data_IF_876253392719
#
_entry.id   IF_876253392719
#
_cell.length_a   1.000
_cell.length_b   1.000
_cell.length_c   1.000
_cell.angle_alpha   90.00
_cell.angle_beta   90.00
_cell.angle_gamma   90.00
#
_symmetry.space_group_name_H-M   'P 1'
#
loop_
_entity.id
_entity.type
_entity.pdbx_description
1 polymer ?
#
# COMPACT_ATOMS: atom_id res chain seq x y z
N UNK A 1 21.90 1.30 12.84
CA UNK A 1 20.91 0.50 11.52
C UNK A 1 20.17 1.41 10.96
N UNK A 2 19.48 2.84 11.68
CA UNK A 2 18.85 3.92 11.52
C UNK A 2 19.76 4.93 10.75
N UNK A 3 20.70 4.77 11.16
CA UNK A 3 22.00 6.01 10.49
C UNK A 3 22.33 5.52 8.75
N UNK A 4 22.26 4.34 8.86
CA UNK A 4 22.75 3.70 7.40
C UNK A 4 21.63 3.57 6.29
N UNK A 5 19.97 3.40 7.39
CA UNK A 5 18.93 3.60 6.75
C UNK A 5 18.84 5.20 5.96
N UNK A 6 18.71 6.25 6.89
CA UNK A 6 18.75 7.91 6.50
C UNK A 6 20.18 7.93 5.17
N UNK A 7 21.32 7.59 5.41
CA UNK A 7 22.19 7.72 4.61
C UNK A 7 21.70 7.11 3.23
N UNK A 8 21.40 5.81 3.12
CA UNK A 8 20.84 5.58 2.18
C UNK A 8 19.06 6.22 1.23
N UNK A 9 18.46 6.48 2.35
CA UNK A 9 17.30 7.53 1.72
C UNK A 9 17.19 8.80 1.13
N UNK A 10 18.73 9.44 1.85
CA UNK A 10 19.31 10.44 1.67
C UNK A 10 19.89 10.68 0.05
N UNK A 11 20.61 9.47 -0.35
CA UNK A 11 21.35 9.08 -1.42
C UNK A 11 20.54 8.96 -2.76
N UNK A 12 19.29 8.03 -2.37
CA UNK A 12 18.08 7.57 -3.36
C UNK A 12 17.65 9.03 -3.40
N UNK A 13 16.94 9.61 -2.70
CA UNK A 13 16.71 10.90 -2.44
C UNK A 13 17.20 12.05 -3.53
N UNK A 14 18.53 11.76 -3.37
CA UNK A 14 19.67 12.82 -4.46
C UNK A 14 19.54 12.35 -5.73
N UNK A 15 19.48 11.06 -6.16
CA UNK A 15 19.16 10.24 -7.62
C UNK A 15 18.03 10.40 -8.13
N UNK A 16 17.11 10.25 -7.40
CA UNK A 16 15.70 10.94 -7.91
C UNK A 16 16.04 12.12 -8.20
N UNK A 17 16.16 13.75 -7.74
CA UNK A 17 16.50 14.59 -7.88
C UNK A 17 17.41 15.20 -8.60
N UNK A 18 18.86 14.66 -8.78
CA UNK A 18 19.24 14.41 -9.96
C UNK A 18 18.50 14.40 -11.44
N UNK A 19 18.05 12.76 -11.26
CA UNK A 19 17.09 11.60 -12.92
C UNK A 19 16.23 13.14 -12.78
N UNK A 20 15.34 13.67 -11.95
CA UNK A 20 14.27 14.66 -12.46
C UNK A 20 14.44 15.94 -13.76
N UNK A 21 15.79 15.92 -13.30
CA UNK A 21 16.07 17.15 -13.98
C UNK A 21 16.77 16.71 -15.13
N UNK A 22 17.55 15.69 -15.42
CA UNK A 22 17.39 15.16 -16.68
C UNK A 22 16.08 14.61 -17.49
N UNK A 23 14.95 14.41 -16.75
CA UNK A 23 13.96 13.72 -17.55
C UNK A 23 12.78 15.07 -18.29
N UNK A 24 13.87 16.45 -18.26
CA UNK A 24 13.76 17.53 -19.05
C UNK A 24 14.33 17.60 -20.44
N UNK A 25 15.63 17.11 -20.30
CA UNK A 25 16.37 17.12 -21.45
C UNK A 25 16.14 15.23 -22.27
N UNK A 26 15.85 14.29 -21.62
CA UNK A 26 15.23 13.35 -21.78
C UNK A 26 13.90 13.44 -23.19
N UNK A 27 13.35 14.25 -22.85
CA UNK A 27 12.11 14.28 -23.96
C UNK A 27 12.50 15.02 -24.97
N UNK A 28 13.93 15.53 -25.21
CA UNK A 28 14.61 16.31 -26.48
C UNK A 28 15.14 14.85 -27.23
N UNK A 29 15.87 13.95 -26.72
CA UNK A 29 16.70 12.64 -27.34
C UNK A 29 15.83 11.38 -27.53
N UNK A 30 14.41 11.60 -27.12
CA UNK A 30 13.61 10.54 -27.87
C UNK A 30 12.48 10.23 -28.81
N UNK A 31 12.96 11.85 -29.39
CA UNK A 31 12.35 11.97 -31.27
C UNK A 31 12.74 10.79 -31.86
N UNK A 32 13.94 10.26 -31.49
CA UNK A 32 15.01 9.75 -32.84
C UNK A 32 15.02 8.16 -32.50
N UNK A 33 14.20 7.24 -32.24
CA UNK A 33 14.14 6.09 -32.72
C UNK A 33 12.88 5.24 -32.64
N UNK A 34 12.33 4.89 -34.58
CA UNK A 34 11.29 4.76 -34.56
C UNK A 34 11.57 3.62 -35.58
N UNK A 35 11.83 2.32 -34.81
CA UNK A 35 12.44 1.11 -35.57
C UNK A 35 11.64 -0.77 -34.89
N UNK A 36 11.08 -0.87 -35.06
CA UNK A 36 10.30 -2.65 -35.24
C UNK A 36 10.67 -2.96 -33.66
N UNK A 37 10.43 -2.75 -32.38
CA UNK A 37 10.68 -3.43 -31.26
C UNK A 37 8.83 -3.01 -30.30
N UNK A 38 9.01 -3.53 -29.82
CA UNK A 38 7.49 -4.14 -28.96
C UNK A 38 7.35 -2.89 -28.13
N UNK A 39 7.54 -1.09 -28.81
CA UNK A 39 7.52 -0.62 -27.63
C UNK A 39 6.50 -0.45 -26.71
N UNK A 40 7.06 -0.15 -25.35
CA UNK A 40 6.10 0.09 -24.30
C UNK A 40 5.43 1.24 -25.05
N UNK A 41 4.04 0.96 -24.69
CA UNK A 41 3.11 2.26 -25.10
C UNK A 41 3.62 3.81 -23.96
N UNK A 42 3.97 4.62 -24.59
CA UNK A 42 4.20 5.75 -24.68
C UNK A 42 3.13 6.68 -25.58
N UNK A 43 2.48 7.55 -24.97
CA UNK A 43 1.30 8.64 -25.10
C UNK A 43 0.25 8.09 -24.90
N UNK A 44 -0.79 8.32 -25.56
CA UNK A 44 -2.66 8.67 -25.28
C UNK A 44 -3.06 7.02 -24.65
N UNK A 45 -2.56 6.04 -25.66
CA UNK A 45 -2.73 4.49 -25.30
C UNK A 45 -2.22 3.96 -23.77
N UNK A 46 -1.29 4.60 -23.41
CA UNK A 46 -1.08 4.25 -22.12
C UNK A 46 -1.47 4.64 -20.94
N UNK A 47 -2.44 6.18 -21.01
CA UNK A 47 -3.30 6.85 -20.35
C UNK A 47 -4.70 6.54 -20.27
N UNK A 48 -5.18 5.47 -21.98
CA UNK A 48 -6.26 4.64 -21.50
C UNK A 48 -6.39 3.73 -21.13
N UNK A 49 -5.31 2.75 -21.06
CA UNK A 49 -4.77 1.44 -20.29
C UNK A 49 -4.27 1.81 -18.90
N UNK A 50 -4.01 3.24 -18.25
CA UNK A 50 -4.25 3.18 -17.26
C UNK A 50 -5.68 3.59 -16.16
N UNK A 51 -6.01 4.36 -17.23
CA UNK A 51 -7.16 4.75 -16.63
C UNK A 51 -8.83 3.55 -16.70
N UNK A 52 -8.38 2.67 -17.81
CA UNK A 52 -8.99 1.25 -17.54
C UNK A 52 -8.83 0.63 -16.51
N UNK A 53 -7.83 0.52 -16.15
CA UNK A 53 -7.19 -0.62 -14.92
C UNK A 53 -7.78 0.51 -13.72
N UNK A 54 -7.70 1.65 -13.37
CA UNK A 54 -8.26 2.49 -12.34
C UNK A 54 -9.93 2.25 -12.19
N UNK A 55 -10.56 2.52 -13.21
CA UNK A 55 -12.04 2.32 -12.97
C UNK A 55 -12.20 1.19 -12.76
N UNK A 56 -11.89 0.01 -13.82
CA UNK A 56 -12.26 -1.30 -13.10
C UNK A 56 -11.68 -1.33 -11.30
N UNK A 57 -10.70 -1.01 -10.88
CA UNK A 57 -10.61 -1.15 -9.57
C UNK A 57 -11.29 -0.28 -8.88
N UNK A 58 -11.30 0.79 -9.24
CA UNK A 58 -12.76 1.69 -8.52
C UNK A 58 -13.77 0.76 -8.61
N UNK A 59 -14.57 0.62 -9.40
CA UNK A 59 -15.67 -0.26 -9.54
C UNK A 59 -15.71 -1.20 -8.94
N UNK A 60 -14.66 -2.44 -9.00
CA UNK A 60 -15.01 -3.11 -7.73
C UNK A 60 -14.69 -3.24 -6.25
N UNK A 61 -14.45 -2.14 -6.27
CA UNK A 61 -14.19 -1.80 -4.74
C UNK A 61 -15.64 -1.02 -4.20
N UNK A 62 -15.95 -0.26 -5.16
CA UNK A 62 -17.60 0.03 -5.15
C UNK A 62 -18.60 -0.63 -4.79
N UNK A 63 -18.59 -2.42 -6.05
CA UNK A 63 -19.03 -3.19 -5.71
C UNK A 63 -19.06 -3.68 -4.64
N UNK A 64 -17.51 -3.93 -3.75
CA UNK A 64 -17.29 -4.56 -2.49
C UNK A 64 -17.89 -4.22 -1.74
N UNK A 65 -17.74 -2.81 -1.33
CA UNK A 65 -18.68 -2.00 -0.42
C UNK A 65 -20.03 -2.27 -0.07
N UNK A 66 -20.72 -2.11 -1.48
CA UNK A 66 -22.28 -1.98 -1.44
C UNK A 66 -22.49 -3.84 -1.03
N UNK A 67 -21.93 -5.13 -1.14
CA UNK A 67 -22.42 -5.93 -0.88
C UNK A 67 -21.83 -6.18 1.00
N UNK A 68 -21.18 -5.01 1.73
CA UNK A 68 -20.25 -5.38 3.10
C UNK A 68 -21.48 -5.21 4.17
N UNK A 69 -21.64 -6.06 4.61
CA UNK A 69 -22.49 -5.59 5.68
C UNK A 69 -21.74 -5.64 7.32
N UNK A 70 -21.88 -4.66 7.84
CA UNK A 70 -22.79 -3.22 7.95
C UNK A 70 -22.09 -2.45 6.86
N UNK A 71 -22.56 -1.89 6.27
CA UNK A 71 -22.39 -1.06 4.80
C UNK A 71 -21.10 0.33 6.06
N UNK A 72 -19.66 0.32 5.85
CA UNK A 72 -19.55 1.30 6.02
C UNK A 72 -19.47 2.68 5.32
N UNK A 73 -19.69 3.40 6.57
CA UNK A 73 -19.68 5.02 6.34
C UNK A 73 -18.64 5.52 4.71
N UNK A 74 -19.20 6.61 4.25
CA UNK A 74 -18.69 7.12 3.08
C UNK A 74 -17.50 7.80 3.42
N UNK A 75 -17.32 8.39 4.48
CA UNK A 75 -16.32 9.26 4.65
C UNK A 75 -15.04 8.20 5.36
N UNK A 76 -15.21 7.13 5.98
CA UNK A 76 -14.43 6.33 6.40
C UNK A 76 -13.56 5.56 4.85
N UNK A 77 -15.04 5.35 3.90
CA UNK A 77 -14.17 4.78 2.92
C UNK A 77 -13.66 5.27 2.19
N UNK A 78 -13.93 6.61 1.87
CA UNK A 78 -13.25 7.59 0.67
C UNK A 78 -11.68 7.92 1.68
N UNK A 79 -11.76 7.48 2.89
CA UNK A 79 -10.11 7.28 3.55
C UNK A 79 -9.42 6.28 3.24
N UNK A 80 -10.14 5.18 3.07
CA UNK A 80 -9.43 4.17 3.11
C UNK A 80 -9.12 4.03 1.47
N UNK A 81 -9.81 4.36 0.94
CA UNK A 81 -9.76 4.14 -0.91
C UNK A 81 -8.58 5.15 -1.01
N UNK A 82 -8.34 6.50 -0.82
CA UNK A 82 -7.28 7.36 -0.95
C UNK A 82 -5.96 7.09 -0.17
N UNK A 83 -5.71 6.04 0.83
CA UNK A 83 -5.08 5.42 1.47
C UNK A 83 -4.21 4.51 -0.08
N UNK A 84 -5.03 3.54 -0.16
CA UNK A 84 -4.96 2.84 -1.53
C UNK A 84 -3.86 3.45 -2.40
N UNK A 85 -4.47 4.62 -2.77
CA UNK A 85 -4.43 5.50 -4.37
C UNK A 85 -3.23 6.00 -4.05
N UNK A 86 -2.72 6.31 -2.68
CA UNK A 86 -1.22 6.98 -2.30
C UNK A 86 -0.26 5.82 -2.22
N UNK A 87 -0.61 4.82 -1.92
CA UNK A 87 0.06 3.48 -1.96
C UNK A 87 0.50 3.28 -3.12
N UNK A 88 -0.70 3.17 -4.64
CA UNK A 88 -0.48 2.51 -6.02
C UNK A 88 0.27 3.89 -6.50
N UNK A 89 0.26 5.05 -6.41
CA UNK A 89 1.36 5.86 -6.60
C UNK A 89 2.22 5.97 -6.40
N UNK A 90 2.83 5.70 -4.84
CA UNK A 90 4.14 5.66 -4.80
C UNK A 90 4.95 4.25 -5.19
N UNK A 91 3.75 2.89 -5.55
CA UNK A 91 4.22 1.76 -6.14
C UNK A 91 4.51 2.19 -7.84
N UNK A 92 3.58 2.93 -8.56
CA UNK A 92 4.09 3.34 -9.50
C UNK A 92 5.26 4.22 -9.89
N UNK A 93 5.50 5.22 -9.14
CA UNK A 93 6.85 6.13 -8.84
C UNK A 93 7.65 4.83 -8.75
N UNK A 94 7.97 4.05 -7.84
CA UNK A 94 9.10 3.33 -7.22
C UNK A 94 9.05 2.42 -8.82
N UNK A 95 8.30 1.86 -8.86
CA UNK A 95 8.60 0.58 -9.92
C UNK A 95 9.00 0.72 -11.23
N UNK A 96 8.22 2.42 -11.77
CA UNK A 96 8.93 3.07 -13.02
C UNK A 96 10.43 3.55 -13.16
N UNK A 97 10.80 3.85 -11.91
CA UNK A 97 12.53 4.13 -11.43
C UNK A 97 13.05 2.76 -11.25
N UNK A 98 12.92 1.60 -10.82
CA UNK A 98 13.27 0.58 -10.90
C UNK A 98 13.29 0.35 -11.96
N UNK A 99 12.34 0.06 -12.86
CA UNK A 99 12.36 -0.08 -14.26
C UNK A 99 13.37 0.37 -15.37
N UNK A 100 13.87 1.97 -15.49
CA UNK A 100 14.65 2.84 -15.51
C UNK A 100 15.58 2.16 -15.70
N UNK A 101 16.48 2.15 -13.88
CA UNK A 101 17.46 1.47 -13.51
C UNK A 101 17.87 0.11 -13.91
N UNK A 102 17.22 -0.76 -14.19
CA UNK A 102 17.37 -2.21 -14.38
C UNK A 102 17.65 -2.48 -16.39
N UNK A 103 17.06 -1.47 -17.13
CA UNK A 103 16.67 -1.54 -18.71
C UNK A 103 18.40 -1.80 -19.17
N UNK A 104 18.66 -0.62 -18.26
CA UNK A 104 20.36 -0.08 -18.59
C UNK A 104 21.36 -1.23 -18.26
N UNK A 105 20.56 -2.22 -17.44
CA UNK A 105 21.50 -3.64 -17.01
C UNK A 105 21.37 -4.84 -17.56
N UNK A 106 20.04 -4.88 -18.44
CA UNK A 106 19.05 -6.23 -19.00
C UNK A 106 19.74 -5.85 -20.74
N UNK A 107 20.40 -6.41 -20.92
CA UNK A 107 20.53 -6.55 -22.69
C UNK A 107 20.37 -7.57 -23.04
N UNK A 108 19.00 -8.10 -24.46
CA UNK A 108 18.75 -9.12 -24.78
C UNK A 108 17.36 -9.64 -24.75
N UNK A 109 16.32 -9.09 -24.06
CA UNK A 109 14.88 -9.67 -23.83
C UNK A 109 14.26 -8.36 -24.35
N UNK A 110 12.96 -9.17 -25.10
CA UNK A 110 11.83 -7.84 -25.19
C UNK A 110 11.39 -7.17 -24.14
N UNK A 111 11.29 -6.14 -24.52
CA UNK A 111 10.95 -5.04 -23.32
C UNK A 111 9.37 -5.02 -22.64
N UNK A 112 8.35 -5.84 -23.29
CA UNK A 112 7.30 -6.33 -22.66
C UNK A 112 7.45 -7.48 -21.87
N UNK A 113 8.41 -8.34 -22.31
CA UNK A 113 8.13 -9.58 -21.53
C UNK A 113 9.05 -9.14 -19.87
N UNK A 114 10.18 -8.68 -19.91
CA UNK A 114 10.71 -7.71 -19.00
C UNK A 114 10.29 -7.07 -17.95
N UNK A 115 9.26 -5.84 -18.73
CA UNK A 115 8.75 -5.13 -17.87
C UNK A 115 7.52 -6.19 -16.86
N UNK A 116 6.63 -6.66 -17.92
CA UNK A 116 5.52 -7.94 -16.85
C UNK A 116 6.41 -8.51 -15.71
N UNK A 117 7.62 -9.34 -16.01
CA UNK A 117 8.28 -9.98 -14.85
C UNK A 117 8.67 -9.02 -13.55
N UNK A 118 8.77 -7.85 -14.02
CA UNK A 118 9.12 -6.86 -13.12
C UNK A 118 8.18 -6.91 -12.15
N UNK A 119 6.68 -6.19 -13.26
CA UNK A 119 5.34 -5.78 -12.78
C UNK A 119 5.36 -6.98 -11.66
N UNK A 120 5.39 -8.47 -12.30
CA UNK A 120 4.80 -9.13 -11.95
C UNK A 120 5.43 -9.64 -10.00
N UNK A 121 6.55 -9.25 -10.28
CA UNK A 121 7.37 -9.72 -9.02
C UNK A 121 7.01 -8.04 -7.63
N UNK A 122 7.13 -6.86 -8.46
CA UNK A 122 6.09 -5.53 -7.76
C UNK A 122 4.61 -5.66 -6.94
N UNK A 123 4.32 -6.68 -8.13
CA UNK A 123 2.75 -7.02 -7.58
C UNK A 123 2.07 -8.05 -6.54
N UNK A 124 3.07 -8.95 -6.19
CA UNK A 124 2.84 -10.58 -5.79
C UNK A 124 4.21 -10.23 -4.48
N UNK A 125 5.03 -10.14 -4.66
CA UNK A 125 6.42 -9.91 -3.47
C UNK A 125 5.82 -8.18 -2.37
N UNK A 126 5.84 -7.47 -3.34
CA UNK A 126 5.69 -6.36 -3.42
C UNK A 126 4.17 -6.00 -2.04
N UNK A 127 3.20 -6.60 -2.16
CA UNK A 127 2.07 -6.66 -1.61
C UNK A 127 2.33 -7.27 0.24
N UNK A 128 3.23 -8.32 -0.46
CA UNK A 128 3.36 -9.41 0.87
C UNK A 128 4.54 -8.48 1.78
N UNK A 129 5.80 -7.88 1.23
CA UNK A 129 6.57 -7.41 2.39
C UNK A 129 5.99 -6.00 2.89
N UNK A 130 5.41 -5.01 2.12
CA UNK A 130 3.81 -4.16 2.86
C UNK A 130 3.14 -4.66 3.70
N UNK A 131 2.63 -5.50 3.89
CA UNK A 131 1.66 -6.38 4.71
C UNK A 131 3.03 -6.58 5.74
N UNK A 132 3.71 -7.37 5.80
CA UNK A 132 4.76 -7.81 6.46
C UNK A 132 5.17 -6.57 7.67
N UNK A 133 5.79 -5.70 7.00
CA UNK A 133 6.33 -4.31 7.34
C UNK A 133 5.01 -3.40 8.52
N UNK A 134 4.26 -3.81 7.51
CA UNK A 134 2.96 -3.11 8.14
C UNK A 134 2.52 -3.26 9.90
N UNK A 135 2.18 -5.14 9.55
CA UNK A 135 2.33 -5.28 11.33
C UNK A 135 3.54 -5.80 11.93
N UNK A 136 4.88 -5.66 11.51
CA UNK A 136 6.02 -5.56 12.13
C UNK A 136 5.80 -3.97 12.81
N UNK A 137 5.41 -3.16 12.42
CA UNK A 137 5.09 -1.91 12.65
C UNK A 137 4.40 -1.94 13.69
N UNK A 138 3.07 -2.13 13.60
CA UNK A 138 2.11 -1.99 14.55
C UNK A 138 2.56 -3.07 15.98
N UNK A 139 2.94 -4.32 15.50
CA UNK A 139 3.68 -4.90 16.88
C UNK A 139 4.76 -4.42 17.19
N UNK A 140 5.69 -3.54 17.06
CA UNK A 140 6.68 -2.80 17.41
C UNK A 140 5.82 -1.71 18.10
N UNK A 141 4.46 -0.98 17.69
CA UNK A 141 4.59 0.24 18.38
C UNK A 141 3.80 -0.89 19.70
N UNK A 142 2.68 -1.54 19.53
CA UNK A 142 2.51 -2.31 20.81
C UNK A 142 3.18 -2.54 22.06
N UNK A 143 4.18 -3.19 21.62
CA UNK A 143 4.99 -3.44 22.30
C UNK A 143 5.93 -1.98 23.17
N UNK A 144 5.96 -1.29 22.33
CA UNK A 144 6.58 -0.13 23.09
C UNK A 144 5.71 0.47 24.12
N UNK A 145 4.28 0.59 23.49
CA UNK A 145 3.31 1.15 24.56
C UNK A 145 3.21 0.19 26.07
N UNK A 146 3.30 -1.44 25.41
CA UNK A 146 3.00 -2.06 26.71
C UNK A 146 4.41 -1.65 27.64
N UNK A 147 5.60 -1.32 27.06
CA UNK A 147 6.78 -0.78 28.06
C UNK A 147 6.29 0.34 28.38
N UNK A 148 6.02 1.30 28.07
CA UNK A 148 5.21 2.64 28.62
C UNK A 148 4.30 2.64 29.76
N UNK A 149 3.46 1.95 29.15
CA UNK A 149 2.09 1.76 30.45
C UNK A 149 2.58 0.67 32.03
N UNK A 150 3.80 0.26 31.86
CA UNK A 150 4.20 -0.46 33.02
C UNK A 150 4.93 0.26 33.76
N UNK A 151 5.41 1.93 33.24
CA UNK A 151 5.79 2.54 33.84
C UNK A 151 5.41 3.83 34.62
N UNK A 152 3.63 2.92 34.88
CA UNK A 152 2.77 3.54 36.00
C UNK A 152 2.28 5.00 35.89
N UNK A 153 1.59 5.46 34.53
CA UNK A 153 0.86 6.56 34.21
C UNK A 153 -0.38 6.07 33.89
N UNK A 154 -1.73 6.86 33.50
CA UNK A 154 -2.64 6.27 33.51
C UNK A 154 -2.80 6.02 31.47
N UNK A 155 -3.34 5.07 31.45
CA UNK A 155 -3.70 5.10 29.86
C UNK A 155 -4.42 6.26 29.22
N UNK A 156 -5.25 6.80 29.49
CA UNK A 156 -5.68 8.19 29.31
C UNK A 156 -4.55 9.10 28.97
N UNK A 157 -4.05 9.12 29.67
CA UNK A 157 -2.75 9.62 28.96
C UNK A 157 -2.16 9.55 27.80
N UNK A 158 -2.21 8.94 27.13
CA UNK A 158 -1.26 8.09 26.34
C UNK A 158 -2.79 8.13 24.96
N UNK A 159 -3.91 8.76 25.03
CA UNK A 159 -5.12 8.36 23.75
C UNK A 159 -4.53 9.26 22.86
N UNK A 160 -3.51 10.36 22.61
CA UNK A 160 -3.15 10.92 21.19
C UNK A 160 -1.66 10.77 21.05
N UNK A 161 -0.84 9.91 21.98
CA UNK A 161 0.37 9.31 21.56
C UNK A 161 0.21 8.99 19.72
N UNK A 162 1.27 9.07 18.96
CA UNK A 162 1.37 8.48 17.71
C UNK A 162 1.35 7.25 17.47
N UNK A 163 1.58 6.28 18.64
CA UNK A 163 1.50 4.58 18.57
C UNK A 163 0.29 4.66 18.83
N UNK A 164 -0.72 4.77 19.21
CA UNK A 164 -1.93 4.65 19.39
C UNK A 164 -2.84 4.84 18.44
N UNK A 165 -2.38 6.27 17.81
CA UNK A 165 -2.76 6.41 16.27
C UNK A 165 -2.78 5.22 15.13
N UNK A 166 -1.85 4.58 15.16
CA UNK A 166 -1.12 4.24 14.29
C UNK A 166 -1.71 2.19 14.87
N UNK A 167 -2.34 1.75 15.97
CA UNK A 167 -2.50 0.66 16.27
C UNK A 167 -3.96 0.54 15.93
N UNK A 168 -4.60 1.98 15.77
CA UNK A 168 -5.66 1.51 15.53
C UNK A 168 -6.10 1.77 14.00
N UNK A 169 -5.83 1.43 13.21
CA UNK A 169 -5.78 1.50 11.44
C UNK A 169 -6.94 1.09 11.25
N UNK A 170 -7.43 2.10 10.22
CA UNK A 170 -8.61 2.15 9.90
C UNK A 170 -9.48 3.04 10.48
N UNK A 171 -9.29 3.40 11.86
CA UNK A 171 -10.32 4.05 12.48
C UNK A 171 -10.10 5.63 12.14
N UNK A 172 -11.32 6.04 12.31
CA UNK A 172 -11.17 7.79 12.45
C UNK A 172 -11.28 8.84 13.64
N UNK A 173 -12.16 8.05 14.38
CA UNK A 173 -13.26 8.65 14.49
C UNK A 173 -14.87 9.09 14.11
N UNK A 174 -15.43 9.38 15.20
CA UNK A 174 -17.09 10.13 14.46
C UNK A 174 -17.06 11.14 15.36
N UNK A 175 -16.99 12.18 14.55
CA UNK A 175 -17.05 12.50 12.99
C UNK A 175 -15.75 12.25 12.31
N UNK A 176 -14.98 11.82 11.70
CA UNK A 176 -13.29 11.38 11.12
C UNK A 176 -12.76 12.93 10.85
N UNK A 177 -11.69 12.04 11.97
CA UNK A 177 -10.33 12.68 12.29
C UNK A 177 -9.34 13.01 11.03
N UNK A 178 -8.80 13.81 10.18
CA UNK A 178 -8.15 13.50 9.33
C UNK A 178 -6.54 13.91 9.82
N UNK A 179 -6.25 13.95 10.96
CA UNK A 179 -4.67 14.05 11.37
C UNK A 179 -4.90 12.60 11.59
N UNK A 180 -5.50 11.63 12.36
CA UNK A 180 -5.55 9.99 12.25
C UNK A 180 -4.99 9.83 10.94
N UNK A 181 -5.72 10.18 9.80
CA UNK A 181 -5.81 9.63 8.70
C UNK A 181 -4.73 9.68 8.07
N UNK A 182 -3.73 10.95 8.20
CA UNK A 182 -2.88 11.49 7.80
C UNK A 182 -1.84 10.46 8.36
N UNK A 183 -1.54 10.50 9.72
CA UNK A 183 -0.15 9.97 10.40
C UNK A 183 -0.60 8.21 10.00
N UNK A 184 -1.84 7.55 9.60
CA UNK A 184 -1.25 6.56 9.31
C UNK A 184 -1.62 6.12 7.59
N UNK A 185 -1.91 6.96 6.80
CA UNK A 185 -1.50 7.24 5.52
C UNK A 185 0.24 7.12 5.19
N UNK A 186 0.90 8.12 6.14
CA UNK A 186 2.32 8.35 6.10
C UNK A 186 2.63 6.96 6.45
N UNK A 187 2.41 6.67 7.82
CA UNK A 187 2.99 4.98 8.36
C UNK A 187 2.65 3.72 7.13
N UNK A 188 1.42 3.75 6.46
CA UNK A 188 1.55 2.86 5.59
C UNK A 188 2.54 3.12 4.06
N UNK A 189 2.80 4.43 3.42
CA UNK A 189 3.26 4.95 2.02
C UNK A 189 4.37 4.43 2.61
N UNK A 190 5.31 4.73 4.07
CA UNK A 190 6.57 4.10 4.51
C UNK A 190 6.95 2.85 4.18
N UNK A 191 5.95 1.68 4.85
CA UNK A 191 5.86 0.49 4.22
C UNK A 191 6.19 -0.09 2.95
N UNK A 192 4.90 0.55 2.21
CA UNK A 192 4.86 0.52 0.95
C UNK A 192 6.56 0.70 0.38
N UNK A 193 6.89 2.31 0.35
CA UNK A 193 8.16 2.49 -0.07
C UNK A 193 9.33 1.69 0.25
N UNK A 194 9.68 1.20 1.40
CA UNK A 194 10.43 0.04 2.07
C UNK A 194 10.21 -1.43 1.11
N UNK A 195 8.69 -1.57 0.96
CA UNK A 195 8.37 -3.19 0.27
C UNK A 195 8.96 -2.62 -1.14
N UNK A 196 8.65 -1.94 -1.45
CA UNK A 196 9.13 -1.40 -3.23
C UNK A 196 10.26 -1.60 -3.74
N UNK A 197 11.56 -0.69 -2.36
CA UNK A 197 13.26 -0.72 -2.94
C UNK A 197 13.57 -2.17 -2.69
N UNK A 198 13.01 -3.47 -1.64
CA UNK A 198 13.21 -4.22 -1.30
C UNK A 198 12.82 -5.35 -2.87
N UNK A 199 11.73 -5.08 -2.88
CA UNK A 199 11.78 -6.14 -4.41
C UNK A 199 12.36 -5.68 -5.69
N UNK A 200 12.49 -4.28 -5.70
CA UNK A 200 13.47 -3.61 -6.75
C UNK A 200 15.13 -4.29 -6.98
N UNK A 201 15.51 -4.27 -5.47
CA UNK A 201 16.74 -5.09 -5.31
C UNK A 201 17.22 -6.45 -5.61
N UNK A 202 15.60 -7.51 -5.29
CA UNK A 202 15.69 -8.77 -5.52
C UNK A 202 15.44 -8.84 -7.18
N UNK A 203 14.90 -7.73 -7.88
CA UNK A 203 14.72 -7.91 -9.16
C UNK A 203 16.33 -7.56 -9.73
N UNK A 204 17.36 -6.54 -9.03
CA UNK A 204 18.23 -6.64 -9.63
C UNK A 204 19.37 -7.42 -9.36
N UNK A 205 18.90 -8.29 -8.49
CA UNK A 205 20.35 -9.40 -8.08
C UNK A 205 19.92 -10.77 -8.80
N UNK A 206 18.33 -10.68 -9.02
CA UNK A 206 17.94 -11.59 -9.84
C UNK A 206 17.89 -11.52 -11.31
N UNK A 207 18.44 -10.52 -12.34
CA UNK A 207 18.46 -10.25 -13.31
C UNK A 207 18.64 -11.44 -14.52
N UNK A 208 19.45 -12.65 -14.47
CA UNK A 208 19.84 -13.78 -15.38
C UNK A 208 18.24 -14.53 -15.00
N UNK A 209 17.80 -14.52 -14.20
CA UNK A 209 16.58 -15.77 -13.54
C UNK A 209 15.76 -14.89 -14.73
N UNK A 210 14.99 -13.70 -14.55
CA UNK A 210 14.03 -12.70 -14.55
C UNK A 210 14.22 -12.71 -16.57
N UNK A 211 15.69 -12.92 -17.16
CA UNK A 211 15.55 -12.76 -18.35
C UNK A 211 15.32 -13.96 -19.43
N UNK A 212 15.56 -14.87 -18.41
CA UNK A 212 14.82 -16.59 -18.79
C UNK A 212 13.59 -16.89 -18.85
N UNK A 213 12.94 -15.50 -18.06
CA UNK A 213 11.60 -16.17 -17.77
C UNK A 213 10.87 -15.40 -18.62
N UNK A 214 11.48 -13.72 -18.85
CA UNK A 214 10.57 -13.16 -20.19
C UNK A 214 11.39 -13.73 -21.64
N UNK A 215 12.11 -14.74 -22.01
CA UNK A 215 12.38 -15.35 -23.16
C UNK A 215 11.23 -16.56 -23.03
N UNK A 216 11.00 -17.00 -22.17
CA UNK A 216 9.96 -18.10 -21.87
C UNK A 216 8.88 -17.86 -22.22
N UNK A 217 8.24 -16.25 -21.67
CA UNK A 217 7.15 -15.68 -21.82
C UNK A 217 7.11 -15.07 -23.29
N UNK A 218 8.02 -14.67 -23.81
CA UNK A 218 7.88 -14.33 -25.29
C UNK A 218 7.72 -15.26 -26.30
N UNK A 219 8.51 -16.65 -25.66
CA UNK A 219 8.16 -17.75 -26.85
C UNK A 219 6.85 -18.62 -26.84
N UNK A 220 6.26 -18.14 -25.69
CA UNK A 220 4.58 -18.25 -25.71
C UNK A 220 3.56 -17.68 -26.38
N UNK A 221 4.15 -16.28 -26.88
CA UNK A 221 3.36 -15.29 -27.92
C UNK A 221 4.09 -15.30 -29.14
N UNK A 222 4.93 -16.28 -29.62
CA UNK A 222 5.76 -16.13 -30.93
C UNK A 222 4.84 -16.32 -31.97
N UNK A 223 3.82 -15.16 -32.90
CA UNK A 223 3.75 -14.91 -33.78
C UNK A 223 2.14 -14.12 -33.87
N UNK A 224 1.95 -13.69 -32.39
CA UNK A 224 0.81 -13.07 -31.97
C UNK A 224 1.39 -11.63 -31.28
N UNK A 225 1.62 -10.78 -31.85
CA UNK A 225 2.21 -9.35 -30.78
C UNK A 225 0.96 -8.91 -30.10
N UNK A 226 0.00 -8.51 -30.99
CA UNK A 226 -0.99 -7.97 -30.48
C UNK A 226 -1.30 -8.66 -29.04
N UNK A 227 -1.58 -9.55 -28.92
CA UNK A 227 -2.03 -10.91 -28.10
C UNK A 227 -1.11 -10.44 -26.68
N UNK A 228 -0.08 -10.73 -27.12
CA UNK A 228 1.05 -10.20 -26.36
C UNK A 228 0.65 -8.98 -25.82
N UNK A 229 0.73 -7.85 -26.19
CA UNK A 229 0.93 -6.66 -25.70
C UNK A 229 -0.39 -6.23 -25.07
N UNK A 230 -1.54 -6.79 -25.65
CA UNK A 230 -2.72 -6.40 -24.91
C UNK A 230 -2.84 -7.57 -23.35
N UNK A 231 -1.93 -9.08 -23.33
CA UNK A 231 -2.24 -9.50 -22.21
C UNK A 231 -1.47 -9.11 -21.28
N UNK A 232 -0.35 -8.72 -21.60
CA UNK A 232 0.57 -8.37 -20.29
C UNK A 232 0.23 -6.82 -19.80
N UNK A 233 0.02 -6.18 -20.53
CA UNK A 233 -0.66 -4.54 -20.18
C UNK A 233 -1.73 -4.07 -19.65
N UNK A 234 -2.82 -4.95 -20.29
CA UNK A 234 -4.17 -4.64 -19.92
C UNK A 234 -4.37 -5.96 -18.53
N UNK A 235 -4.88 -6.95 -19.56
CA UNK A 235 -5.44 -8.16 -18.99
C UNK A 235 -4.51 -8.94 -17.76
N UNK A 236 -3.34 -9.24 -17.71
CA UNK A 236 -2.64 -9.18 -16.24
C UNK A 236 -2.73 -8.18 -14.94
N UNK A 237 -2.46 -7.33 -15.22
CA UNK A 237 -2.47 -5.73 -14.59
C UNK A 237 -3.93 -5.76 -14.15
N UNK A 238 -4.60 -5.95 -14.85
CA UNK A 238 -6.37 -5.42 -14.45
C UNK A 238 -6.12 -6.65 -13.04
N UNK A 239 -6.11 -7.97 -13.41
CA UNK A 239 -6.11 -9.22 -12.78
C UNK A 239 -5.67 -9.01 -11.10
N UNK A 240 -4.34 -8.39 -11.49
CA UNK A 240 -3.28 -8.01 -10.37
C UNK A 240 -3.79 -6.94 -9.60
N UNK A 241 -3.71 -5.64 -10.19
CA UNK A 241 -3.87 -4.70 -9.48
C UNK A 241 -5.62 -4.74 -8.57
N UNK A 242 -6.66 -6.14 -9.22
CA UNK A 242 -7.57 -6.03 -8.35
C UNK A 242 -7.25 -6.43 -7.51
N UNK A 243 -6.85 -7.50 -7.57
CA UNK A 243 -6.09 -8.08 -6.42
C UNK A 243 -5.71 -7.52 -5.71
N UNK A 244 -4.56 -6.99 -5.79
CA UNK A 244 -3.96 -5.74 -4.55
C UNK A 244 -5.20 -5.14 -4.07
N UNK A 245 -5.62 -4.17 -4.80
CA UNK A 245 -7.00 -3.70 -3.94
C UNK A 245 -7.79 -3.92 -3.28
N UNK A 246 -7.96 -5.05 -3.83
CA UNK A 246 -8.56 -6.06 -2.54
C UNK A 246 -8.18 -6.78 -1.20
N UNK A 247 -6.70 -7.13 -1.20
CA UNK A 247 -5.92 -7.12 -0.24
C UNK A 247 -5.52 -6.10 0.50
N UNK A 248 -5.49 -4.92 0.22
CA UNK A 248 -5.02 -3.92 0.70
C UNK A 248 -6.54 -3.40 1.59
N UNK A 249 -7.74 -3.02 0.70
CA UNK A 249 -8.55 -2.75 1.65
C UNK A 249 -8.73 -3.88 3.07
N UNK A 250 -8.62 -5.10 2.79
CA UNK A 250 -9.17 -6.33 3.77
C UNK A 250 -8.04 -5.85 5.25
N UNK A 251 -6.43 -5.33 4.41
CA UNK A 251 -5.77 -5.16 5.41
C UNK A 251 -5.77 -3.88 6.05
N UNK A 252 -6.34 -3.03 5.51
CA UNK A 252 -6.69 -1.62 5.81
C UNK A 252 -7.31 -1.36 7.06
N UNK A 253 -8.85 -2.14 6.30
CA UNK A 253 -10.09 -2.08 6.89
C UNK A 253 -10.13 -1.91 8.82
N UNK A 254 -10.75 -1.16 9.02
CA UNK A 254 -11.03 -1.29 10.66
C UNK A 254 -11.79 -2.70 11.02
N UNK A 255 -10.84 -3.46 12.55
CA UNK A 255 -11.87 -4.50 12.69
C UNK A 255 -12.19 -4.12 14.20
N UNK A 256 -12.92 -4.09 14.74
CA UNK A 256 -13.55 -4.00 16.21
C UNK A 256 -13.31 -5.60 16.66
N UNK A 257 -11.95 -5.46 17.48
CA UNK A 257 -12.09 -6.91 18.04
C UNK A 257 -13.64 -6.40 19.48
N UNK A 258 -14.64 -7.04 19.19
CA UNK A 258 -15.40 -7.95 20.38
C UNK A 258 -14.59 -8.75 21.28
N UNK A 259 -14.74 -8.12 22.75
CA UNK A 259 -14.15 -8.76 23.48
C UNK A 259 -15.09 -9.93 24.18
N UNK A 260 -15.03 -11.21 24.01
CA UNK A 260 -15.83 -11.91 24.79
C UNK A 260 -15.64 -12.35 26.34
N UNK A 261 -16.53 -11.56 26.83
CA UNK A 261 -17.20 -11.85 28.21
C UNK A 261 -17.24 -13.36 28.79
N UNK A 262 -16.79 -13.90 29.79
CA UNK A 262 -17.26 -15.19 30.07
C UNK A 262 -18.24 -15.52 30.41
N UNK A 263 -19.24 -14.43 30.58
CA UNK A 263 -20.86 -14.40 30.75
C UNK A 263 -21.91 -14.49 29.52
N UNK A 264 -21.96 -15.59 28.67
CA UNK A 264 -22.79 -15.83 28.36
C UNK A 264 -23.90 -14.68 27.33
N UNK A 265 -23.59 -13.60 26.39
CA UNK A 265 -24.12 -12.26 25.89
C UNK A 265 -23.44 -11.89 24.80
N UNK A 266 -23.77 -12.24 23.53
CA UNK A 266 -22.99 -11.80 22.24
C UNK A 266 -23.49 -10.80 22.24
N UNK A 267 -23.50 -9.13 22.46
CA UNK A 267 -23.62 -7.87 22.73
C UNK A 267 -23.23 -7.88 20.95
N UNK A 268 -24.71 -8.16 19.94
CA UNK A 268 -24.29 -7.70 18.58
C UNK A 268 -24.97 -6.76 18.24
N UNK A 269 -24.25 -5.64 18.84
CA UNK A 269 -24.40 -4.04 18.19
C UNK A 269 -24.99 -3.41 16.91
N UNK A 270 -26.00 -3.88 16.94
CA UNK A 270 -26.57 -3.69 15.82
C UNK A 270 -27.04 -2.28 15.81
N UNK A 271 -26.59 -1.03 15.19
CA UNK A 271 -26.86 0.23 14.57
C UNK A 271 -28.00 0.78 15.00
N UNK A 272 -28.00 2.09 15.28
CA UNK A 272 -28.67 3.47 15.18
C UNK A 272 -30.22 3.83 16.14
N UNK A 273 -30.57 4.44 17.12
CA UNK A 273 -29.98 6.06 16.29
C UNK A 273 -29.00 6.76 17.06
N UNK A 274 -29.16 8.30 16.38
CA UNK A 274 -28.80 9.32 17.10
C UNK A 274 -28.85 9.88 18.59
N UNK A 275 -28.22 9.93 19.20
CA UNK A 275 -28.01 10.99 20.83
C UNK A 275 -27.08 9.85 21.47
N UNK A 276 -26.63 11.37 22.12
CA UNK A 276 -25.49 11.20 23.00
C UNK A 276 -24.19 11.01 23.10
N UNK A 277 -22.99 11.65 22.77
CA UNK A 277 -22.15 11.49 23.87
C UNK A 277 -21.57 10.49 23.90
N UNK A 278 -20.20 9.96 24.11
CA UNK A 278 -19.14 8.85 24.55
C UNK A 278 -19.49 7.75 24.19
N UNK A 279 -18.10 7.10 22.99
CA UNK A 279 -18.05 5.89 23.04
C UNK A 279 -16.69 5.85 23.56
N UNK A 280 -17.18 4.38 24.50
CA UNK A 280 -15.87 3.88 25.03
C UNK A 280 -14.62 3.33 24.24
N UNK A 281 -13.95 3.90 24.61
CA UNK A 281 -12.44 3.42 24.00
C UNK A 281 -12.53 1.64 24.84
N UNK A 282 -12.65 0.58 24.43
CA UNK A 282 -12.06 -0.74 25.18
C UNK A 282 -11.22 -1.31 23.81
N UNK A 283 -9.68 -0.84 23.86
CA UNK A 283 -8.98 -2.25 24.01
C UNK A 283 -8.89 -3.26 24.56
N UNK A 284 -9.48 -4.14 25.29
CA UNK A 284 -9.74 -5.11 25.93
C UNK A 284 -8.46 -6.04 26.64
N UNK A 285 -7.71 -5.65 27.95
CA UNK A 285 -7.03 -6.01 28.21
C UNK A 285 -6.86 -5.24 29.63
N UNK A 286 -7.55 -4.51 29.72
CA UNK A 286 -7.51 -3.25 31.12
C UNK A 286 -8.43 -2.46 31.41
N UNK A 287 -9.83 -3.67 31.63
CA UNK A 287 -11.30 -2.83 32.17
C UNK A 287 -11.28 -2.77 33.30
N UNK A 288 -10.41 -3.58 34.28
CA UNK A 288 -11.00 -3.77 35.82
C UNK A 288 -10.19 -2.52 36.66
N UNK A 289 -10.09 -1.11 36.00
CA UNK A 289 -9.22 -0.38 36.78
C UNK A 289 -9.71 0.59 36.72
N UNK A 290 -10.71 1.05 35.85
CA UNK A 290 -10.84 2.54 34.98
C UNK A 290 -11.96 3.40 36.35
N UNK A 291 -12.45 2.58 37.03
CA UNK A 291 -14.08 3.03 37.63
C UNK A 291 -13.32 4.33 38.58
N UNK A 292 -12.34 4.26 39.54
CA UNK A 292 -11.90 4.51 40.66
C UNK A 292 -10.39 5.85 40.45
N UNK A 293 -10.13 6.18 39.37
CA UNK A 293 -9.25 6.84 39.02
C UNK A 293 -9.41 8.06 37.86
N UNK A 294 -10.05 8.49 37.46
CA UNK A 294 -10.39 9.41 36.89
C UNK A 294 -10.43 10.69 37.25
N UNK A 295 -9.88 10.97 39.16
CA UNK A 295 -9.74 12.41 39.38
C UNK A 295 -7.74 12.46 39.61
N UNK A 296 -7.32 11.89 39.00
CA UNK A 296 -5.75 12.23 39.31
C UNK A 296 -5.00 12.90 38.48
N UNK A 297 -5.73 13.03 36.78
CA UNK A 297 -5.15 14.19 35.97
C UNK A 297 -5.37 15.67 35.88
N UNK A 298 -4.60 16.11 37.00
CA UNK A 298 -4.50 17.66 36.87
C UNK A 298 -3.22 18.32 37.09
#
# INVERSE_FOLDING_TARGET
MFVYFTKFISRVLNVFQENALNFSSFNASLRIEKTKQCKIIQGLSALFAQSTLLIVVLTVLLIKRLTERPRRLWSTWFLDISKQGCSALTGHFCGLGMALLAHHKAKGTSECGWYFNVYLFECTLGIVLAIFFHKAMIRTAQLHLAHLVKSARPLACYNDHWTTLFIESGNYGDPPNYKKWIIQVIGWVICVFISRLTVGMTVVLGIPILEKAAKCLDRWFDGHPDLYLFTVMVGCPMILNVGQAWIQDQVLKWKIKLHHHPEGWLEEERLLPADSTSVPLIVPYFSECIDEELSQCK
#
